data_IF_365046349912
#
_entry.id   IF_365046349912
#
_cell.length_a   1.000
_cell.length_b   1.000
_cell.length_c   1.000
_cell.angle_alpha   90.00
_cell.angle_beta   90.00
_cell.angle_gamma   90.00
#
_symmetry.space_group_name_H-M   'P 1'
#
loop_
_entity.id
_entity.type
_entity.pdbx_description
1 polymer ?
#
# COMPACT_ATOMS: atom_id res chain seq x y z
N UNK A 1 14.23 -24.18 49.37
CA UNK A 1 13.63 -25.09 49.49
C UNK A 1 12.47 -24.84 48.96
N UNK A 2 11.96 -25.57 47.87
CA UNK A 2 10.51 -25.29 47.17
C UNK A 2 10.75 -24.16 46.17
N UNK A 3 10.48 -24.45 44.80
CA UNK A 3 9.39 -25.01 44.01
C UNK A 3 8.56 -24.16 43.66
N UNK A 4 8.66 -23.58 42.67
CA UNK A 4 8.05 -24.22 41.30
C UNK A 4 8.45 -22.89 40.04
N UNK A 5 8.87 -23.55 38.71
CA UNK A 5 8.52 -22.46 37.68
C UNK A 5 6.93 -23.17 36.62
N UNK A 6 6.64 -21.98 36.23
CA UNK A 6 5.64 -22.35 35.65
C UNK A 6 5.33 -20.85 34.88
N UNK A 7 5.31 -21.38 33.24
CA UNK A 7 3.86 -20.54 32.36
C UNK A 7 4.17 -18.62 31.81
N UNK A 8 4.15 -19.20 30.80
CA UNK A 8 4.14 -19.37 29.49
C UNK A 8 4.75 -18.50 28.33
N UNK A 9 5.76 -18.58 27.22
CA UNK A 9 5.75 -17.98 26.20
C UNK A 9 4.45 -17.51 25.68
N UNK A 10 3.70 -16.43 25.34
CA UNK A 10 2.95 -16.13 24.07
C UNK A 10 3.94 -14.90 23.10
N UNK A 11 4.58 -15.37 21.92
CA UNK A 11 4.12 -15.15 20.92
C UNK A 11 3.76 -13.98 20.83
N UNK A 12 3.88 -12.68 19.84
CA UNK A 12 3.71 -12.67 18.58
C UNK A 12 3.48 -11.15 18.88
N UNK A 13 3.81 -9.75 18.87
CA UNK A 13 3.56 -8.70 18.70
C UNK A 13 3.92 -8.47 17.07
N UNK A 14 2.87 -9.29 16.52
CA UNK A 14 3.52 -8.88 14.99
C UNK A 14 2.19 -8.99 14.74
N UNK A 15 1.02 -8.35 15.45
CA UNK A 15 -0.45 -8.24 15.24
C UNK A 15 -0.81 -6.47 15.10
N UNK A 16 0.41 -6.12 14.76
CA UNK A 16 0.01 -4.21 14.64
C UNK A 16 -1.00 -4.48 13.26
N UNK A 17 -2.10 -4.67 13.78
CA UNK A 17 -3.50 -3.58 13.22
C UNK A 17 -3.59 -3.46 11.47
N UNK A 18 -4.29 -4.14 11.04
CA UNK A 18 -4.94 -4.34 9.73
C UNK A 18 -6.26 -2.92 9.87
N UNK A 19 -5.87 -2.35 11.09
CA UNK A 19 -7.00 -1.33 11.23
C UNK A 19 -6.65 0.00 11.19
N UNK A 20 -7.27 0.73 10.34
CA UNK A 20 -6.92 1.96 9.87
C UNK A 20 -5.73 2.61 9.60
N UNK A 21 -5.42 2.34 8.63
CA UNK A 21 -4.52 2.89 7.87
C UNK A 21 -4.94 4.49 7.95
N UNK A 22 -4.59 5.71 8.11
CA UNK A 22 -4.51 6.88 8.27
C UNK A 22 -5.26 7.25 6.44
N UNK A 23 -5.37 8.32 6.39
CA UNK A 23 -5.74 8.47 4.74
C UNK A 23 -5.00 8.68 4.48
N UNK A 24 -3.88 9.50 4.84
CA UNK A 24 -2.52 9.70 4.33
C UNK A 24 -1.69 8.44 4.04
N UNK A 25 -1.52 7.72 5.02
CA UNK A 25 -0.94 5.97 4.63
C UNK A 25 -2.12 5.42 3.26
N UNK A 26 -3.28 5.37 3.35
CA UNK A 26 -4.02 4.98 2.34
C UNK A 26 -4.00 5.43 1.06
N UNK A 27 -3.54 6.86 0.76
CA UNK A 27 -3.18 7.29 0.07
C UNK A 27 -1.85 6.98 -0.67
N UNK A 28 -0.98 7.09 0.20
CA UNK A 28 0.27 6.88 0.28
C UNK A 28 0.70 5.53 -1.10
N UNK A 29 0.08 4.74 -0.32
CA UNK A 29 0.25 3.38 -0.09
C UNK A 29 -0.27 2.63 -1.91
N UNK A 30 -1.79 3.55 -2.01
CA UNK A 30 -2.91 2.89 -3.23
C UNK A 30 -2.28 4.02 -4.35
N UNK A 31 -2.46 5.00 -4.49
CA UNK A 31 -2.52 6.11 -5.14
C UNK A 31 -1.09 7.47 -5.24
N UNK A 32 -0.40 7.34 -4.88
CA UNK A 32 0.85 8.44 -4.79
C UNK A 32 1.77 7.73 -5.41
N UNK A 33 2.24 6.68 -5.63
CA UNK A 33 3.14 5.74 -6.53
C UNK A 33 3.06 6.39 -7.50
N UNK A 34 1.82 5.72 -8.12
CA UNK A 34 1.37 5.76 -9.83
C UNK A 34 1.35 7.40 -10.09
N UNK A 35 0.93 7.64 -9.26
CA UNK A 35 0.50 9.46 -9.30
C UNK A 35 1.77 10.07 -9.79
N UNK A 36 3.21 10.04 -9.01
CA UNK A 36 4.29 10.62 -9.18
C UNK A 36 4.64 9.98 -10.21
N UNK A 37 4.53 8.35 -10.58
CA UNK A 37 5.53 8.31 -12.00
C UNK A 37 4.44 8.75 -13.25
N UNK A 38 3.27 9.09 -13.02
CA UNK A 38 1.81 9.66 -14.29
C UNK A 38 2.40 11.17 -14.29
N UNK A 39 2.94 12.11 -13.45
CA UNK A 39 3.00 13.47 -13.23
C UNK A 39 4.92 13.39 -14.44
N UNK A 40 5.54 12.45 -13.55
CA UNK A 40 7.54 12.50 -14.17
C UNK A 40 7.11 12.06 -15.83
N UNK A 41 5.92 11.33 -16.25
CA UNK A 41 6.02 10.59 -17.74
C UNK A 41 5.19 12.21 -18.26
N UNK A 42 4.32 12.91 -17.64
CA UNK A 42 3.50 13.92 -18.33
C UNK A 42 4.62 15.09 -18.47
N UNK A 43 5.33 14.97 -17.55
CA UNK A 43 6.70 16.15 -17.55
C UNK A 43 7.40 16.07 -18.62
N UNK A 44 7.67 14.68 -18.80
CA UNK A 44 8.74 14.62 -19.83
C UNK A 44 8.32 14.80 -21.30
N UNK A 45 6.81 13.92 -21.47
CA UNK A 45 6.27 14.16 -22.75
C UNK A 45 5.47 15.31 -23.20
N UNK A 46 4.76 16.32 -22.42
CA UNK A 46 4.04 17.12 -22.47
C UNK A 46 3.18 17.30 -23.12
N UNK A 47 2.55 16.22 -23.38
CA UNK A 47 1.41 16.57 -24.53
C UNK A 47 0.22 17.46 -24.13
N UNK A 48 -0.13 17.61 -25.50
CA UNK A 48 -1.50 18.66 -25.23
C UNK A 48 -2.42 18.80 -24.85
N UNK A 49 -2.53 17.48 -23.67
CA UNK A 49 -3.80 17.29 -22.85
C UNK A 49 -3.15 16.35 -21.37
N UNK A 50 -2.83 16.89 -20.85
CA UNK A 50 -1.87 16.30 -19.50
C UNK A 50 -2.73 15.86 -18.63
N UNK A 51 -4.30 16.50 -18.44
CA UNK A 51 -5.16 15.71 -17.49
C UNK A 51 -5.58 14.34 -18.58
N UNK A 52 -5.83 14.25 -19.66
CA UNK A 52 -6.37 12.94 -20.25
C UNK A 52 -5.24 12.20 -20.39
N UNK A 53 -3.56 12.41 -20.45
CA UNK A 53 -2.68 11.45 -20.32
C UNK A 53 -2.42 10.75 -19.03
N UNK A 54 -2.55 11.37 -17.55
CA UNK A 54 -2.19 11.04 -16.66
C UNK A 54 -3.66 9.96 -16.26
N UNK A 55 -4.45 10.42 -16.67
CA UNK A 55 -5.68 9.39 -16.59
C UNK A 55 -6.05 8.23 -17.12
N UNK A 56 -5.23 8.43 -18.25
CA UNK A 56 -5.12 7.02 -19.25
C UNK A 56 -3.63 6.07 -18.75
N UNK A 57 -2.47 6.57 -17.62
CA UNK A 57 -1.44 6.37 -17.68
C UNK A 57 -2.18 5.79 -16.20
N UNK A 58 -2.78 6.16 -15.30
CA UNK A 58 -3.45 5.81 -14.08
C UNK A 58 -4.39 4.24 -14.61
N UNK A 59 -5.18 4.61 -15.43
CA UNK A 59 -5.56 3.21 -15.71
C UNK A 59 -4.99 1.82 -16.54
N UNK A 60 -3.77 1.86 -17.05
CA UNK A 60 -2.73 1.28 -18.03
C UNK A 60 -2.14 0.85 -16.55
N UNK A 61 -1.61 1.08 -15.79
CA UNK A 61 -0.87 0.97 -14.91
C UNK A 61 -1.71 0.15 -13.41
N UNK A 62 -2.69 0.30 -13.15
CA UNK A 62 -3.67 0.33 -11.72
C UNK A 62 -3.76 -1.04 -11.86
N UNK A 63 -2.97 -2.23 -12.64
CA UNK A 63 -3.13 -3.53 -12.01
C UNK A 63 -1.90 -3.44 -11.77
N UNK A 64 -0.69 -3.20 -11.83
CA UNK A 64 0.84 -3.33 -11.07
C UNK A 64 0.86 -2.97 -10.09
N UNK A 65 -0.11 -1.55 -9.58
CA UNK A 65 -0.18 -0.90 -8.39
C UNK A 65 -1.32 -1.03 -7.51
N UNK A 66 -2.09 -2.12 -7.51
CA UNK A 66 -3.02 -2.91 -6.61
C UNK A 66 -2.08 -3.30 -5.87
N UNK A 67 -2.49 -2.91 -4.40
CA UNK A 67 -1.79 -3.49 -3.44
C UNK A 67 -2.46 -5.16 -3.81
N UNK A 68 -1.81 -6.26 -3.92
CA UNK A 68 -1.95 -8.01 -3.73
C UNK A 68 -3.11 -8.13 -2.15
N UNK A 69 -4.44 -7.58 -2.34
CA UNK A 69 -5.10 -8.18 -1.01
C UNK A 69 -4.78 -9.62 -1.41
N UNK A 70 -4.15 -10.34 -0.64
CA UNK A 70 -3.84 -11.64 -0.52
C UNK A 70 -5.02 -12.15 0.18
N UNK A 71 -6.24 -13.33 -0.74
CA UNK A 71 -7.61 -13.73 0.13
C UNK A 71 -6.79 -14.69 1.17
N UNK A 72 -6.11 -14.36 2.06
CA UNK A 72 -5.80 -15.82 2.91
C UNK A 72 -5.70 -15.76 4.34
N UNK A 73 -6.63 -16.04 5.16
CA UNK A 73 -7.06 -16.89 6.37
C UNK A 73 -8.44 -16.55 6.49
N UNK A 74 -8.55 -17.62 5.83
CA UNK A 74 -8.88 -18.90 7.26
C UNK A 74 -8.88 -19.26 8.39
#
# INVERSE_FOLDING_TARGET
MSDTPENTPGISQDQCNTTSLSTRQYLDQAVVPILLQAMGACAKERPEDPIAYVANYLLKEKSRFQPHKDPTTQ
#
